data_IF_519357084315
#
_entry.id   IF_519357084315
#
_cell.length_a   1.000
_cell.length_b   1.000
_cell.length_c   1.000
_cell.angle_alpha   90.00
_cell.angle_beta   90.00
_cell.angle_gamma   90.00
#
_symmetry.space_group_name_H-M   'P 1'
#
loop_
_entity.id
_entity.type
_entity.pdbx_description
1 polymer ?
#
# COMPACT_ATOMS: atom_id res chain seq x y z
N UNK A 1 25.89 11.91 1.26
CA UNK A 1 24.52 11.23 0.79
C UNK A 1 23.46 11.91 0.25
N UNK A 2 23.27 12.50 -0.92
CA UNK A 2 22.07 13.08 -1.32
C UNK A 2 20.68 12.43 -1.47
N UNK A 3 19.90 13.47 -0.68
CA UNK A 3 18.48 12.49 -0.66
C UNK A 3 17.88 13.05 -1.47
N UNK A 4 16.35 11.86 -2.48
CA UNK A 4 15.62 12.78 -2.99
C UNK A 4 14.51 12.93 -2.53
N UNK A 5 14.25 14.39 -2.68
CA UNK A 5 12.54 14.85 -2.22
C UNK A 5 11.61 13.48 -2.54
N UNK A 6 11.69 12.64 -3.70
CA UNK A 6 10.48 11.93 -3.99
C UNK A 6 11.40 10.56 -3.50
N UNK A 7 11.76 10.00 -2.55
CA UNK A 7 12.21 8.88 -1.91
C UNK A 7 11.15 7.59 -2.38
N UNK A 8 10.30 6.93 -2.94
CA UNK A 8 9.72 5.83 -3.28
C UNK A 8 10.55 4.21 -2.45
N UNK A 9 9.78 3.74 -2.29
CA UNK A 9 10.53 2.47 -0.95
C UNK A 9 9.40 1.48 -1.56
N UNK A 10 9.67 0.33 -2.64
CA UNK A 10 9.03 -0.98 -2.99
C UNK A 10 8.88 -1.79 -1.83
N UNK A 11 7.53 -2.36 -1.60
CA UNK A 11 6.70 -3.09 -0.85
C UNK A 11 6.07 -4.38 -1.28
N UNK A 12 6.83 -5.57 -1.12
CA UNK A 12 6.20 -6.58 -1.61
C UNK A 12 5.64 -7.45 -0.32
N UNK A 13 4.29 -7.54 -0.23
CA UNK A 13 3.46 -8.32 1.13
C UNK A 13 3.12 -9.69 0.23
N UNK A 14 3.16 -10.60 0.76
CA UNK A 14 2.84 -12.35 0.68
C UNK A 14 2.01 -12.65 1.89
N UNK A 15 0.84 -13.15 1.69
CA UNK A 15 0.04 -13.86 2.37
C UNK A 15 0.47 -14.60 3.04
N UNK A 16 0.20 -15.41 4.35
CA UNK A 16 1.02 -16.75 4.35
C UNK A 16 -0.41 -17.42 3.98
N UNK A 17 0.28 -18.74 3.54
CA UNK A 17 -0.33 -20.14 2.49
C UNK A 17 -1.17 -20.42 3.42
N UNK A 18 -1.53 -20.58 4.41
CA UNK A 18 -2.55 -21.23 5.29
C UNK A 18 -4.16 -20.80 5.09
N UNK A 19 -4.07 -19.46 4.94
CA UNK A 19 -5.22 -19.00 4.53
C UNK A 19 -6.14 -19.75 3.07
N UNK A 20 -5.56 -20.56 1.99
CA UNK A 20 -6.34 -21.39 1.05
C UNK A 20 -6.18 -19.75 -0.04
N UNK A 21 -5.89 -18.88 0.20
CA UNK A 21 -5.93 -17.34 -0.78
C UNK A 21 -4.66 -17.25 -0.92
N UNK A 22 -4.06 -16.91 -2.09
CA UNK A 22 -2.72 -16.71 -2.05
C UNK A 22 -3.15 -14.87 -2.99
N UNK A 23 -3.19 -14.73 -1.61
CA UNK A 23 -3.03 -12.63 -1.84
C UNK A 23 -1.58 -12.14 -1.99
N UNK A 24 -1.51 -11.70 -3.06
CA UNK A 24 -0.10 -11.03 -3.01
C UNK A 24 -0.34 -9.13 -3.55
N UNK A 25 0.64 -8.47 -2.86
CA UNK A 25 0.17 -6.86 -2.80
C UNK A 25 1.79 -6.57 -2.88
N UNK A 26 1.87 -5.63 -4.11
CA UNK A 26 2.64 -4.53 -4.35
C UNK A 26 2.88 -3.00 -4.40
N UNK A 27 3.63 -2.38 -4.23
CA UNK A 27 3.41 -1.26 -3.91
C UNK A 27 4.76 -0.30 -3.79
N UNK A 28 4.67 0.97 -3.24
CA UNK A 28 5.48 1.99 -3.04
C UNK A 28 5.12 3.09 -1.64
N UNK A 29 5.58 3.17 -0.69
CA UNK A 29 5.63 3.94 0.52
C UNK A 29 6.33 4.91 -0.31
N UNK A 30 6.00 6.28 0.04
CA UNK A 30 6.33 7.62 -0.15
C UNK A 30 6.48 8.36 1.13
N UNK A 31 7.25 8.91 1.22
CA UNK A 31 7.82 9.33 2.46
C UNK A 31 7.59 11.46 2.18
N UNK A 32 6.93 11.89 2.83
CA UNK A 32 7.25 13.53 2.71
C UNK A 32 8.27 14.34 3.28
N UNK A 33 9.18 14.81 2.75
CA UNK A 33 10.27 15.12 3.61
C UNK A 33 10.08 16.05 4.24
N UNK A 34 10.40 16.12 5.93
CA UNK A 34 10.62 16.80 6.45
C UNK A 34 9.25 16.49 7.52
N UNK A 35 8.37 15.74 7.45
CA UNK A 35 7.15 15.60 8.17
C UNK A 35 7.04 13.92 8.21
N UNK A 36 5.82 13.85 9.08
CA UNK A 36 5.63 12.36 9.90
C UNK A 36 4.34 11.65 8.33
N UNK A 37 3.95 12.46 7.47
CA UNK A 37 3.11 12.38 6.67
C UNK A 37 3.68 11.26 5.13
N UNK A 38 3.34 10.18 5.69
CA UNK A 38 3.16 8.91 4.65
C UNK A 38 2.01 8.55 3.70
N UNK A 39 2.61 8.52 2.75
CA UNK A 39 1.51 7.72 1.69
C UNK A 39 2.06 6.37 0.91
N UNK A 40 1.01 5.36 0.69
CA UNK A 40 1.21 4.39 0.22
C UNK A 40 0.02 3.42 -0.40
N UNK A 41 1.12 3.65 -1.86
CA UNK A 41 0.11 3.42 -3.12
C UNK A 41 0.33 1.63 -2.99
N UNK A 42 -0.87 0.80 -3.21
CA UNK A 42 -1.02 -0.32 -3.36
C UNK A 42 -1.82 -1.28 -4.41
N UNK A 43 -0.86 -2.14 -5.41
CA UNK A 43 -2.00 -3.00 -5.77
C UNK A 43 -1.84 -4.35 -5.53
N UNK A 44 -3.19 -4.72 -5.68
CA UNK A 44 -3.35 -5.98 -5.11
C UNK A 44 -3.86 -7.18 -6.33
N UNK A 45 -3.41 -8.21 -6.03
CA UNK A 45 -3.84 -9.13 -7.26
C UNK A 45 -4.96 -9.50 -7.54
N UNK A 46 -5.91 -8.93 -6.47
CA UNK A 46 -7.55 -9.22 -7.20
C UNK A 46 -7.80 -7.96 -7.90
N UNK A 47 -7.39 -7.11 -8.58
CA UNK A 47 -7.06 -6.19 -9.44
C UNK A 47 -8.33 -4.70 -8.88
N UNK A 48 -7.69 -4.34 -7.64
CA UNK A 48 -8.13 -3.49 -6.40
C UNK A 48 -6.55 -2.91 -6.83
N UNK A 49 -7.06 -1.48 -6.39
CA UNK A 49 -5.37 -0.29 -6.09
C UNK A 49 -5.59 0.65 -4.63
N UNK A 50 -5.44 0.32 -3.68
CA UNK A 50 -5.37 1.31 -2.69
C UNK A 50 -4.30 2.61 -3.01
N UNK A 51 -4.63 3.54 -2.67
CA UNK A 51 -3.68 4.83 -2.26
C UNK A 51 -4.25 5.16 -0.75
N UNK A 52 -3.66 4.76 0.19
CA UNK A 52 -3.91 5.22 1.66
C UNK A 52 -2.52 6.20 2.34
N UNK A 53 -3.36 7.05 3.46
CA UNK A 53 -2.52 8.03 3.88
C UNK A 53 -2.33 8.24 5.29
N UNK A 54 -1.52 8.51 6.14
CA UNK A 54 -1.06 8.28 7.35
C UNK A 54 -0.43 9.27 7.76
N UNK A 55 -0.32 9.14 9.39
CA UNK A 55 0.70 10.02 10.02
C UNK A 55 2.00 8.79 10.69
N UNK A 56 3.26 8.43 10.64
CA UNK A 56 3.88 8.19 11.45
C UNK A 56 3.90 8.37 12.82
N UNK A 57 3.79 7.63 13.74
CA UNK A 57 3.80 8.27 15.27
C UNK A 57 5.41 7.69 15.38
N UNK A 58 6.20 8.47 15.92
CA UNK A 58 7.34 8.55 16.15
C UNK A 58 7.91 7.51 17.62
N UNK A 59 7.27 7.65 18.46
CA UNK A 59 7.17 7.08 19.63
C UNK A 59 7.03 5.44 19.42
N UNK A 60 6.17 5.34 19.14
CA UNK A 60 5.07 4.09 19.22
C UNK A 60 5.67 2.97 17.54
N UNK A 61 6.46 3.89 16.60
CA UNK A 61 6.54 3.29 15.24
C UNK A 61 5.71 2.77 14.31
N UNK A 62 4.02 3.31 14.89
CA UNK A 62 3.23 2.63 14.38
C UNK A 62 2.26 4.10 13.20
N UNK A 63 1.87 3.41 11.60
CA UNK A 63 1.32 4.41 10.91
C UNK A 63 -0.08 3.55 10.90
N UNK A 64 -1.41 4.27 11.59
CA UNK A 64 -2.48 4.46 11.63
C UNK A 64 -3.05 4.99 9.90
N UNK A 65 -3.41 3.76 9.10
CA UNK A 65 -3.38 4.00 7.74
C UNK A 65 -5.04 4.60 7.42
N UNK A 66 -5.22 5.41 6.45
CA UNK A 66 -6.71 5.82 5.93
C UNK A 66 -6.75 5.33 4.35
N UNK A 67 -7.71 4.33 3.68
CA UNK A 67 -7.93 4.67 2.43
C UNK A 67 -8.59 5.98 2.06
N UNK A 68 -7.81 6.86 1.10
CA UNK A 68 -8.63 8.34 0.66
C UNK A 68 -9.29 7.77 -0.86
N UNK A 69 -8.31 6.77 -1.47
CA UNK A 69 -8.90 6.14 -2.98
C UNK A 69 -8.67 4.72 -3.09
N UNK A 70 -9.61 3.65 -3.80
CA UNK A 70 -9.71 2.84 -4.19
C UNK A 70 -10.60 2.40 -5.16
N UNK A 71 -9.53 1.97 -6.21
CA UNK A 71 -9.73 2.06 -7.18
C UNK A 71 -10.03 0.71 -7.93
N UNK A 72 -10.72 0.12 -8.45
CA UNK A 72 -11.09 -1.81 -8.98
C UNK A 72 -11.45 -2.10 -10.55
N UNK A 73 -11.10 -2.81 -10.99
CA UNK A 73 -11.60 -2.85 -12.01
C UNK A 73 -13.34 -3.82 -11.92
N UNK A 74 -14.47 -3.81 -12.36
CA UNK A 74 -15.58 -5.35 -12.35
C UNK A 74 -15.28 -6.30 -13.18
N UNK A 75 -14.90 -7.09 -11.91
CA UNK A 75 -14.73 -8.72 -12.11
C UNK A 75 -16.38 -9.16 -12.94
N UNK A 76 -16.50 -9.34 -13.70
CA UNK A 76 -17.91 -9.78 -14.37
C UNK A 76 -17.81 -11.50 -14.53
N UNK A 77 -18.16 -11.82 -13.57
CA UNK A 77 -18.43 -13.64 -13.57
C UNK A 77 -19.18 -14.20 -14.56
N UNK A 78 -18.50 -14.36 -16.15
CA UNK A 78 -19.21 -14.73 -16.66
C UNK A 78 -18.80 -16.37 -16.43
N UNK A 79 -19.95 -17.06 -15.40
CA UNK A 79 -20.34 -18.17 -15.34
C UNK A 79 -20.37 -19.12 -16.76
N UNK A 80 -19.67 -19.50 -17.62
CA UNK A 80 -19.97 -20.19 -18.57
C UNK A 80 -19.93 -21.62 -18.17
#
# INVERSE_FOLDING_TARGET
MRWSPHAQFPIDVKAPLEAGIDTSEKGFLRIKPGTTELTFVVSHNFRLTSLEEGLCDTETQLVPWRATSLTGRKIYNDYT
#
